data_IF_424021929973
#
_entry.id   IF_424021929973
#
_cell.length_a   1.000
_cell.length_b   1.000
_cell.length_c   1.000
_cell.angle_alpha   90.00
_cell.angle_beta   90.00
_cell.angle_gamma   90.00
#
_symmetry.space_group_name_H-M   'P 1'
#
loop_
_entity.id
_entity.type
_entity.pdbx_description
1 polymer ?
#
# COMPACT_ATOMS: atom_id res chain seq x y z
N UNK A 1 32.94 23.32 6.67
CA UNK A 1 31.95 23.95 5.97
C UNK A 1 31.76 23.50 4.38
N UNK A 2 33.23 23.61 3.72
CA UNK A 2 33.13 22.49 2.52
C UNK A 2 33.08 21.16 2.58
N UNK A 3 33.22 20.52 3.67
CA UNK A 3 33.45 19.07 3.82
C UNK A 3 32.02 18.16 3.53
N UNK A 4 31.12 19.26 4.43
CA UNK A 4 29.93 18.94 4.43
C UNK A 4 28.46 19.00 3.13
N UNK A 5 29.31 19.81 2.47
CA UNK A 5 28.61 20.49 1.52
C UNK A 5 28.44 19.05 0.02
N UNK A 6 29.62 18.07 0.05
CA UNK A 6 29.00 16.72 -0.48
C UNK A 6 28.06 16.07 0.12
N UNK A 7 28.11 15.88 1.01
CA UNK A 7 27.53 14.85 2.32
C UNK A 7 25.78 15.39 2.08
N UNK A 8 25.66 16.70 2.20
CA UNK A 8 23.95 17.34 2.03
C UNK A 8 23.53 17.45 0.76
N UNK A 9 24.58 17.19 -0.64
CA UNK A 9 24.27 17.39 -1.57
C UNK A 9 23.68 15.69 -2.28
N UNK A 10 24.68 15.24 -1.55
CA UNK A 10 24.53 13.64 -2.05
C UNK A 10 22.96 12.70 -1.08
N UNK A 11 22.89 13.41 -0.02
CA UNK A 11 21.63 13.30 0.89
C UNK A 11 20.54 13.85 -0.15
N UNK A 12 20.63 14.98 -0.52
CA UNK A 12 19.34 15.59 -1.38
C UNK A 12 19.19 14.47 -2.24
N UNK A 13 20.10 14.22 -3.23
CA UNK A 13 20.06 13.29 -4.39
C UNK A 13 19.36 12.14 -4.00
N UNK A 14 19.49 11.47 -3.03
CA UNK A 14 18.73 10.18 -2.21
C UNK A 14 17.22 10.80 -2.28
N UNK A 15 17.37 11.55 -1.45
CA UNK A 15 15.81 11.85 -0.66
C UNK A 15 14.91 12.46 -2.20
N UNK A 16 15.45 13.03 -3.27
CA UNK A 16 14.63 13.53 -4.56
C UNK A 16 14.94 11.63 -5.58
N UNK A 17 15.78 10.80 -5.55
CA UNK A 17 15.18 9.72 -6.60
C UNK A 17 14.24 9.04 -5.55
N UNK A 18 14.08 8.42 -4.45
CA UNK A 18 13.24 8.02 -3.28
C UNK A 18 11.64 8.74 -3.62
N UNK A 19 11.42 9.98 -3.47
CA UNK A 19 10.21 10.92 -3.83
C UNK A 19 10.02 10.43 -5.58
N UNK A 20 10.71 10.37 -6.35
CA UNK A 20 10.80 10.45 -7.55
C UNK A 20 9.88 8.86 -8.05
N UNK A 21 10.69 7.44 -7.42
CA UNK A 21 10.17 6.21 -7.31
C UNK A 21 8.70 6.52 -6.97
N UNK A 22 8.29 6.66 -5.42
CA UNK A 22 6.95 7.29 -5.27
C UNK A 22 6.28 7.71 -5.58
N UNK A 23 6.16 8.63 -6.69
CA UNK A 23 5.57 9.42 -7.12
C UNK A 23 5.41 8.54 -8.40
N UNK A 24 6.36 8.04 -8.76
CA UNK A 24 5.83 7.16 -10.20
C UNK A 24 4.85 6.18 -10.39
N UNK A 25 5.30 5.38 -8.91
CA UNK A 25 4.03 4.22 -8.96
C UNK A 25 2.69 4.70 -8.55
N UNK A 26 2.51 5.41 -8.02
CA UNK A 26 1.77 6.37 -7.08
C UNK A 26 0.68 7.00 -8.60
N UNK A 27 1.22 7.53 -9.53
CA UNK A 27 0.95 7.52 -10.96
C UNK A 27 0.06 6.67 -11.61
N UNK A 28 0.98 5.31 -11.49
CA UNK A 28 0.75 4.43 -11.99
C UNK A 28 -0.91 4.09 -11.73
N UNK A 29 -0.72 4.09 -10.62
CA UNK A 29 -1.82 3.42 -10.08
C UNK A 29 -3.54 4.18 -9.76
N UNK A 30 -2.65 5.41 -10.17
CA UNK A 30 -3.75 6.63 -10.36
C UNK A 30 -4.22 6.78 -11.76
N UNK A 31 -4.01 6.53 -12.41
CA UNK A 31 -3.65 5.95 -13.88
C UNK A 31 -4.92 4.67 -14.54
N UNK A 32 -4.68 3.70 -13.60
CA UNK A 32 -5.70 2.51 -13.47
C UNK A 32 -6.87 2.56 -13.00
N UNK A 33 -6.83 3.56 -11.96
CA UNK A 33 -7.96 3.64 -11.81
C UNK A 33 -9.11 4.60 -12.89
N UNK A 34 -8.29 5.80 -12.67
CA UNK A 34 -8.94 6.43 -13.59
C UNK A 34 -9.60 5.89 -14.97
N UNK A 35 -8.68 4.78 -15.75
CA UNK A 35 -9.05 3.98 -16.83
C UNK A 35 -10.35 3.35 -16.57
N UNK A 36 -10.06 2.41 -15.41
CA UNK A 36 -11.24 1.62 -14.40
C UNK A 36 -12.38 2.88 -14.38
N UNK A 37 -12.17 3.85 -14.12
CA UNK A 37 -13.50 4.61 -14.02
C UNK A 37 -13.85 5.01 -15.48
N UNK A 38 -13.39 4.92 -16.55
CA UNK A 38 -13.52 5.17 -17.68
C UNK A 38 -14.71 4.26 -18.36
N UNK A 39 -14.41 2.84 -17.44
CA UNK A 39 -14.88 1.62 -18.12
C UNK A 39 -16.43 1.74 -17.66
N UNK A 40 -16.61 2.36 -15.92
CA UNK A 40 -17.79 2.37 -15.67
C UNK A 40 -18.81 3.32 -16.01
N UNK A 41 -18.05 4.86 -16.45
CA UNK A 41 -19.16 5.43 -17.12
C UNK A 41 -19.77 4.62 -18.54
N UNK A 42 -18.95 4.02 -18.87
CA UNK A 42 -19.30 3.59 -19.90
C UNK A 42 -20.03 2.53 -20.28
N UNK A 43 -19.81 2.01 -18.88
CA UNK A 43 -21.38 0.71 -18.51
C UNK A 43 -22.28 1.29 -18.56
N UNK A 44 -22.44 2.04 -17.29
CA UNK A 44 -23.54 3.25 -16.79
C UNK A 44 -24.58 4.26 -18.13
N UNK A 45 -23.88 4.26 -19.16
CA UNK A 45 -24.12 4.84 -20.41
C UNK A 45 -24.58 3.97 -21.01
N UNK A 46 -24.21 2.88 -21.27
CA UNK A 46 -24.73 1.74 -22.17
C UNK A 46 -25.98 0.94 -21.25
N UNK A 47 -25.88 0.90 -19.70
CA UNK A 47 -27.10 0.61 -19.37
C UNK A 47 -28.56 1.48 -19.14
N UNK A 48 -28.28 2.89 -19.25
CA UNK A 48 -29.57 3.84 -19.00
C UNK A 48 -30.04 3.81 -20.91
N UNK A 49 -29.19 3.58 -21.88
CA UNK A 49 -29.94 3.17 -22.90
C UNK A 49 -30.09 1.97 -23.52
N UNK A 50 -30.02 0.94 -23.12
CA UNK A 50 -29.76 -0.46 -22.91
C UNK A 50 -30.38 -1.39 -21.52
N UNK A 51 -31.36 -0.91 -21.00
CA UNK A 51 -31.93 -1.32 -19.29
C UNK A 51 -31.70 -3.14 -19.28
N UNK A 52 -31.85 -3.80 -20.34
CA UNK A 52 -31.43 -5.09 -20.57
C UNK A 52 -30.07 -5.42 -20.40
N UNK A 53 -28.95 -5.03 -20.29
CA UNK A 53 -27.60 -5.17 -20.39
C UNK A 53 -27.20 -5.68 -19.17
N UNK A 54 -26.68 -6.63 -19.44
CA UNK A 54 -26.06 -8.13 -18.45
C UNK A 54 -24.67 -7.40 -18.41
N UNK A 55 -24.96 -7.21 -16.96
CA UNK A 55 -23.04 -6.76 -16.32
C UNK A 55 -22.48 -7.49 -16.53
N UNK A 56 -22.76 -9.12 -16.21
CA UNK A 56 -21.64 -10.16 -16.37
C UNK A 56 -21.04 -10.12 -17.87
N UNK A 57 -21.89 -10.22 -18.92
CA UNK A 57 -21.84 -10.11 -20.30
C UNK A 57 -20.64 -8.69 -20.93
N UNK A 58 -21.25 -7.74 -19.99
CA UNK A 58 -20.22 -6.63 -20.18
C UNK A 58 -19.35 -6.58 -19.89
N UNK A 59 -18.89 -6.75 -18.65
CA UNK A 59 -17.32 -6.88 -17.72
C UNK A 59 -16.48 -8.20 -18.44
N UNK A 60 -16.84 -9.38 -19.08
CA UNK A 60 -16.37 -10.29 -19.32
C UNK A 60 -16.04 -9.65 -20.66
N UNK A 61 -16.25 -8.88 -21.59
CA UNK A 61 -15.49 -8.72 -22.68
C UNK A 61 -14.09 -7.92 -22.30
N UNK A 62 -14.04 -7.73 -21.05
CA UNK A 62 -12.46 -7.10 -20.92
C UNK A 62 -11.37 -8.12 -20.43
N UNK A 63 -11.88 -9.30 -19.93
CA UNK A 63 -11.55 -10.20 -20.09
C UNK A 63 -9.91 -10.70 -20.16
N UNK A 64 -8.96 -10.64 -19.23
CA UNK A 64 -7.59 -10.69 -20.39
C UNK A 64 -7.33 -9.76 -21.20
N UNK A 65 -7.92 -8.35 -21.11
CA UNK A 65 -7.72 -7.61 -22.09
C UNK A 65 -7.24 -6.19 -21.05
N UNK A 66 -7.86 -5.90 -19.82
CA UNK A 66 -7.41 -4.89 -19.72
C UNK A 66 -6.91 -5.03 -17.99
N UNK A 67 -5.50 -4.09 -17.60
CA UNK A 67 -5.07 -4.22 -16.16
C UNK A 67 -5.40 -3.57 -15.30
N UNK A 68 -6.22 -2.75 -15.56
CA UNK A 68 -7.06 -1.49 -15.42
C UNK A 68 -8.76 -1.73 -14.42
N UNK A 69 -9.07 -3.11 -14.99
CA UNK A 69 -9.58 -3.66 -13.82
C UNK A 69 -9.72 -4.41 -12.66
N UNK A 70 -9.75 -4.15 -11.27
CA UNK A 70 -10.09 -4.67 -10.12
C UNK A 70 -10.14 -6.14 -10.36
N UNK A 71 -9.02 -7.43 -9.92
CA UNK A 71 -9.48 -8.56 -9.80
C UNK A 71 -11.06 -8.87 -9.13
N UNK A 72 -11.36 -8.09 -8.37
CA UNK A 72 -12.43 -8.79 -7.44
C UNK A 72 -13.40 -8.55 -8.62
N UNK A 73 -13.88 -7.90 -9.40
CA UNK A 73 -14.60 -7.65 -10.45
C UNK A 73 -15.00 -8.76 -11.30
N UNK A 74 -14.13 -9.73 -11.84
CA UNK A 74 -13.72 -10.46 -12.78
C UNK A 74 -13.73 -12.05 -11.51
N UNK A 75 -13.44 -12.03 -10.44
CA UNK A 75 -13.71 -12.98 -9.49
C UNK A 75 -15.22 -13.58 -9.25
N UNK A 76 -15.77 -11.89 -9.62
CA UNK A 76 -17.73 -12.06 -9.37
C UNK A 76 -18.53 -12.38 -11.11
N UNK A 77 -17.79 -11.86 -11.78
CA UNK A 77 -18.16 -12.35 -13.05
C UNK A 77 -17.44 -14.20 -13.28
N UNK A 78 -16.87 -14.53 -12.74
CA UNK A 78 -16.47 -15.77 -12.83
C UNK A 78 -17.43 -17.14 -11.69
N UNK A 79 -17.53 -16.02 -10.93
CA UNK A 79 -19.26 -17.07 -10.14
C UNK A 79 -20.18 -16.56 -10.33
N UNK A 80 -20.35 -15.67 -11.22
CA UNK A 80 -21.78 -15.61 -12.06
C UNK A 80 -22.48 -14.84 -10.68
N UNK A 81 -21.98 -13.91 -9.80
CA UNK A 81 -22.49 -13.28 -8.96
C UNK A 81 -23.16 -11.70 -9.06
N UNK A 82 -24.16 -12.05 -10.28
CA UNK A 82 -24.67 -10.52 -10.80
C UNK A 82 -25.57 -9.43 -9.93
N UNK A 83 -26.00 -10.33 -8.57
CA UNK A 83 -26.70 -8.83 -8.18
C UNK A 83 -25.06 -8.24 -6.91
N UNK A 84 -24.47 -8.81 -6.14
CA UNK A 84 -23.10 -8.51 -6.01
C UNK A 84 -22.09 -7.78 -6.78
N UNK A 85 -22.52 -8.29 -8.37
CA UNK A 85 -21.06 -6.95 -9.05
C UNK A 85 -21.77 -6.31 -9.22
N UNK A 86 -23.15 -5.82 -9.52
CA UNK A 86 -24.31 -4.46 -9.65
C UNK A 86 -23.80 -3.51 -8.48
N UNK A 87 -23.77 -4.10 -7.07
CA UNK A 87 -23.39 -3.13 -5.74
C UNK A 87 -22.25 -3.25 -5.99
N UNK A 88 -21.17 -3.94 -6.46
CA UNK A 88 -19.93 -3.15 -6.27
C UNK A 88 -19.95 -2.41 -7.26
N UNK A 89 -20.07 -2.37 -8.46
CA UNK A 89 -19.95 -1.29 -9.41
C UNK A 89 -20.35 -0.20 -9.23
N UNK A 90 -21.54 -0.22 -8.39
CA UNK A 90 -22.23 1.17 -8.08
C UNK A 90 -21.48 1.72 -7.54
N UNK A 91 -20.79 1.29 -6.13
CA UNK A 91 -19.94 1.91 -5.04
C UNK A 91 -18.58 1.99 -5.50
N UNK A 92 -17.91 1.51 -6.88
CA UNK A 92 -16.81 2.13 -7.55
C UNK A 92 -17.25 3.20 -8.02
N UNK A 93 -18.04 3.49 -8.67
CA UNK A 93 -18.68 4.62 -9.64
C UNK A 93 -18.69 5.70 -8.34
N UNK A 94 -19.63 5.67 -7.27
CA UNK A 94 -19.85 6.67 -6.05
C UNK A 94 -18.82 7.11 -5.87
N UNK A 95 -17.58 6.31 -5.70
CA UNK A 95 -16.23 6.66 -4.97
C UNK A 95 -15.48 7.25 -5.90
N UNK A 96 -15.00 6.81 -7.01
CA UNK A 96 -14.48 7.04 -8.11
C UNK A 96 -14.90 8.54 -8.89
N UNK A 97 -16.54 9.25 -8.87
CA UNK A 97 -17.22 10.08 -9.07
C UNK A 97 -16.30 11.17 -8.81
N UNK A 98 -15.81 12.26 -9.36
CA UNK A 98 -15.03 13.69 -9.56
C UNK A 98 -15.94 14.79 -8.48
N UNK A 99 -16.00 14.38 -7.42
CA UNK A 99 -16.58 15.34 -6.82
C UNK A 99 -15.45 15.55 -5.20
N UNK A 100 -16.00 16.91 -4.99
CA UNK A 100 -15.27 17.18 -3.43
C UNK A 100 -14.66 16.26 -2.29
N UNK A 101 -15.82 15.48 -1.87
CA UNK A 101 -15.32 14.71 -1.16
C UNK A 101 -14.79 13.63 -1.37
N UNK A 102 -14.89 12.95 -2.70
CA UNK A 102 -13.67 11.88 -2.84
C UNK A 102 -12.98 12.32 -3.51
N UNK A 103 -12.26 13.81 -4.12
CA UNK A 103 -10.77 14.17 -3.91
C UNK A 103 -10.17 14.57 -2.75
N UNK A 104 -10.81 14.72 -1.55
CA UNK A 104 -10.36 14.87 -0.34
C UNK A 104 -9.63 13.61 0.06
N UNK A 105 -10.92 12.47 0.05
CA UNK A 105 -10.25 11.00 0.30
C UNK A 105 -9.25 10.74 -0.71
N UNK A 106 -8.84 10.95 -1.90
CA UNK A 106 -7.56 10.30 -2.58
C UNK A 106 -6.56 11.30 -2.32
N UNK A 107 -7.03 12.74 -1.81
CA UNK A 107 -5.74 13.10 -1.70
C UNK A 107 -5.10 12.78 -0.06
N UNK A 108 -6.12 12.01 1.37
CA UNK A 108 -6.05 11.71 2.35
C UNK A 108 -5.00 10.39 1.74
N UNK A 109 -5.36 9.47 0.73
CA UNK A 109 -5.03 8.08 1.01
C UNK A 109 -3.43 8.44 -0.10
N UNK A 110 -2.82 9.11 -1.03
CA UNK A 110 -1.77 9.55 -1.19
C UNK A 110 -1.25 10.26 0.03
N UNK A 111 -1.12 10.50 0.83
CA UNK A 111 -0.94 10.89 1.83
C UNK A 111 -0.85 9.71 2.74
N UNK A 112 -1.41 9.23 3.33
CA UNK A 112 -1.06 7.86 4.08
C UNK A 112 -0.43 6.70 3.09
N UNK A 113 -0.22 6.53 2.02
CA UNK A 113 0.86 6.00 1.09
C UNK A 113 2.43 6.29 1.76
N UNK A 114 2.43 7.94 1.19
CA UNK A 114 3.57 8.68 1.46
C UNK A 114 4.06 8.46 3.04
N UNK A 115 3.08 8.48 4.02
CA UNK A 115 3.88 8.15 5.78
C UNK A 115 4.07 6.49 5.43
N UNK A 116 3.03 5.92 4.84
CA UNK A 116 3.34 4.62 5.02
C UNK A 116 4.88 4.40 4.48
N UNK A 117 5.44 4.85 2.92
CA UNK A 117 6.53 4.73 2.54
C UNK A 117 7.90 5.36 3.75
N UNK A 118 7.90 6.59 4.14
CA UNK A 118 8.38 6.82 4.88
C UNK A 118 8.48 6.26 6.44
N UNK A 119 7.50 5.62 6.78
CA UNK A 119 7.97 4.59 7.97
C UNK A 119 8.80 3.28 7.45
N UNK A 120 8.55 2.99 6.27
CA UNK A 120 9.57 1.86 5.97
C UNK A 120 11.11 2.84 5.62
N UNK A 121 11.17 3.24 4.62
CA UNK A 121 12.34 3.80 5.15
C UNK A 121 13.43 3.97 6.82
N UNK A 122 12.21 4.35 7.34
CA UNK A 122 12.69 4.72 8.83
C UNK A 122 13.23 3.21 9.48
N UNK A 123 11.81 2.45 9.17
CA UNK A 123 12.60 0.77 9.94
C UNK A 123 14.01 0.76 9.06
N UNK A 124 14.23 0.73 8.20
CA UNK A 124 15.75 0.21 7.21
C UNK A 124 16.63 1.17 8.24
N UNK A 125 16.30 2.46 8.18
CA UNK A 125 17.52 3.23 8.83
C UNK A 125 17.72 2.61 10.35
N UNK A 126 16.64 2.36 11.44
CA UNK A 126 16.72 1.52 12.51
C UNK A 126 17.19 0.42 12.38
N UNK A 127 17.09 -0.64 12.05
CA UNK A 127 17.51 -1.77 10.77
C UNK A 127 19.35 -1.76 11.49
N UNK A 128 19.42 -0.73 10.17
CA UNK A 128 21.10 -0.41 9.52
C UNK A 128 21.72 0.16 11.24
N UNK A 129 21.18 1.10 12.21
CA UNK A 129 21.69 1.38 13.29
C UNK A 129 22.01 0.60 14.57
N UNK A 130 21.08 -0.49 14.35
CA UNK A 130 20.88 -1.76 15.01
C UNK A 130 22.00 -2.70 14.67
N UNK A 131 22.16 -2.70 13.39
CA UNK A 131 23.57 -3.78 12.85
C UNK A 131 24.61 -3.57 12.73
N UNK A 132 24.86 -1.78 12.57
CA UNK A 132 25.78 -1.44 13.68
C UNK A 132 26.54 -1.19 14.88
N UNK A 133 25.28 -1.05 15.77
CA UNK A 133 25.58 -1.50 16.96
C UNK A 133 26.12 -2.62 17.50
N UNK A 134 25.39 -3.78 16.94
CA UNK A 134 25.68 -5.00 16.64
C UNK A 134 27.67 -5.37 16.67
N UNK A 135 27.38 -5.10 15.18
CA UNK A 135 28.96 -5.25 14.99
C UNK A 135 29.73 -4.36 15.98
N UNK A 136 29.82 -3.55 16.32
CA UNK A 136 30.53 -2.71 16.96
C UNK A 136 30.80 -3.69 18.60
N UNK A 137 29.50 -3.94 19.24
CA UNK A 137 29.58 -4.82 19.77
C UNK A 137 30.71 -5.99 20.10
N UNK A 138 30.38 -6.88 18.82
CA UNK A 138 31.36 -7.94 18.42
C UNK A 138 32.42 -7.51 18.04
N UNK A 139 32.74 -6.42 17.72
CA UNK A 139 34.17 -5.88 17.69
C UNK A 139 34.87 -5.64 18.75
N UNK A 140 34.34 -4.91 20.01
CA UNK A 140 34.58 -4.71 21.14
C UNK A 140 35.02 -6.01 21.49
N UNK A 141 34.20 -7.06 21.83
CA UNK A 141 34.28 -8.33 22.44
C UNK A 141 35.26 -9.46 21.70
N UNK A 142 36.19 -9.31 20.71
CA UNK A 142 37.06 -9.99 19.88
C UNK A 142 38.70 -9.00 19.80
N UNK A 143 38.50 -7.34 20.18
CA UNK A 143 39.68 -6.94 20.70
C UNK A 143 40.03 -6.68 21.81
N UNK A 144 39.16 -6.53 23.16
CA UNK A 144 39.60 -6.10 24.30
C UNK A 144 39.57 -7.48 24.95
N UNK A 145 40.93 -6.80 25.48
CA UNK A 145 41.44 -8.03 26.55
C UNK A 145 42.08 -7.87 27.95
N UNK A 146 41.91 -7.94 28.83
CA UNK A 146 42.66 -7.90 30.30
C UNK A 146 42.42 -7.42 31.29
N UNK A 147 40.84 -6.42 31.56
CA UNK A 147 40.74 -6.37 33.01
C UNK A 147 39.10 -7.16 33.74
N UNK A 148 39.03 -6.82 34.78
CA UNK A 148 37.48 -6.78 35.70
C UNK A 148 36.87 -6.38 35.02
N UNK A 149 36.74 -5.19 34.28
CA UNK A 149 36.27 -3.89 33.67
C UNK A 149 35.73 -4.56 32.53
N UNK A 150 36.57 -5.32 31.66
CA UNK A 150 36.29 -5.83 30.25
C UNK A 150 34.65 -7.36 30.34
N UNK A 151 34.79 -7.73 31.81
CA UNK A 151 33.32 -8.89 31.84
C UNK A 151 32.21 -8.20 31.70
N UNK A 152 32.23 -7.26 32.93
CA UNK A 152 30.68 -6.18 32.96
C UNK A 152 30.67 -5.81 31.82
N UNK A 153 31.79 -5.16 30.63
CA UNK A 153 31.01 -4.56 29.66
C UNK A 153 30.89 -5.74 28.58
N UNK A 154 31.42 -6.44 28.76
CA UNK A 154 30.77 -7.78 27.66
C UNK A 154 30.19 -8.49 27.64
N UNK A 155 29.29 -8.39 29.40
CA UNK A 155 28.02 -9.00 29.66
C UNK A 155 26.87 -7.73 29.14
N UNK A 156 27.36 -6.84 29.11
CA UNK A 156 26.93 -4.86 29.05
C UNK A 156 26.60 -5.35 26.97
N UNK A 157 27.65 -5.49 26.83
CA UNK A 157 27.93 -5.69 25.08
C UNK A 157 26.55 -6.48 24.45
N UNK A 158 26.65 -8.02 25.26
CA UNK A 158 25.86 -9.29 24.75
C UNK A 158 24.46 -8.76 24.89
N UNK A 159 23.91 -8.19 25.78
CA UNK A 159 22.10 -7.59 26.51
C UNK A 159 22.30 -6.51 25.87
N UNK A 160 22.97 -5.79 25.04
CA UNK A 160 22.54 -4.34 24.15
C UNK A 160 22.46 -5.44 22.87
N UNK A 161 22.84 -6.41 22.37
CA UNK A 161 23.35 -7.16 21.50
C UNK A 161 21.66 -7.86 21.44
N UNK A 162 21.51 -8.47 22.31
CA UNK A 162 20.01 -8.95 22.47
C UNK A 162 18.90 -7.88 22.02
N UNK A 163 19.08 -6.58 22.81
CA UNK A 163 17.72 -6.13 22.62
C UNK A 163 17.61 -5.49 21.25
N UNK A 164 19.51 -5.42 20.80
CA UNK A 164 19.22 -4.51 19.17
C UNK A 164 18.09 -5.51 18.46
N UNK A 165 18.77 -6.92 18.09
CA UNK A 165 17.83 -8.20 17.63
C UNK A 165 16.79 -7.84 18.07
N UNK A 166 15.99 -7.75 18.90
CA UNK A 166 14.60 -7.56 19.84
C UNK A 166 14.11 -6.25 18.77
N UNK A 167 14.78 -5.11 18.82
CA UNK A 167 14.17 -3.71 17.93
C UNK A 167 14.01 -4.47 16.47
N UNK A 168 14.94 -5.17 15.46
CA UNK A 168 14.83 -5.35 14.45
C UNK A 168 13.60 -6.20 14.12
N UNK A 169 13.42 -7.97 15.40
CA UNK A 169 12.37 -8.33 15.25
C UNK A 169 11.09 -7.23 14.86
N UNK A 170 11.16 -6.47 16.27
CA UNK A 170 9.98 -5.88 16.21
C UNK A 170 9.12 -4.88 14.85
N UNK A 171 10.31 -4.29 14.41
CA UNK A 171 10.67 -3.53 13.10
C UNK A 171 9.79 -4.09 11.96
N UNK A 172 10.44 -5.59 11.83
CA UNK A 172 10.10 -6.24 10.66
C UNK A 172 8.74 -6.80 10.63
N UNK A 173 8.37 -6.69 12.13
CA UNK A 173 6.82 -7.18 12.09
C UNK A 173 5.96 -6.22 11.79
N UNK A 174 6.46 -5.18 12.38
CA UNK A 174 5.53 -3.76 11.71
C UNK A 174 5.27 -3.64 10.61
N UNK A 175 6.74 -3.14 9.60
CA UNK A 175 6.43 -3.05 8.28
C UNK A 175 5.80 -4.07 7.31
N UNK A 176 6.13 -5.47 7.72
CA UNK A 176 5.40 -6.49 6.84
C UNK A 176 3.44 -6.42 7.42
N UNK A 177 3.27 -5.82 8.51
CA UNK A 177 1.63 -5.70 8.92
C UNK A 177 1.10 -4.40 8.22
N UNK A 178 1.67 -3.38 8.05
CA UNK A 178 1.18 -2.27 7.47
C UNK A 178 1.08 -2.52 5.75
N UNK A 179 1.72 -3.08 5.15
CA UNK A 179 1.52 -3.24 3.46
C UNK A 179 0.13 -4.14 2.90
N UNK A 180 -0.52 -4.93 3.99
CA UNK A 180 -1.42 -5.83 3.22
C UNK A 180 -2.70 -5.38 3.01
N UNK A 181 -3.15 -4.18 3.22
CA UNK A 181 -4.42 -3.65 3.15
C UNK A 181 -4.54 -2.30 2.28
N UNK A 182 -3.56 -2.24 1.62
CA UNK A 182 -3.77 -1.01 0.47
C UNK A 182 -3.94 -1.15 -1.15
N UNK A 183 -3.40 -2.35 -1.23
CA UNK A 183 -3.98 -2.80 -2.90
C UNK A 183 -4.94 -3.41 -3.47
N UNK A 184 -6.07 -2.59 -3.85
CA UNK A 184 -6.97 -3.31 -4.41
C UNK A 184 -6.75 -3.88 -5.95
N UNK A 185 -5.49 -4.36 -6.43
CA UNK A 185 -5.11 -4.50 -7.78
C UNK A 185 -4.57 -5.96 -6.67
N UNK A 186 -3.64 -6.23 -5.69
CA UNK A 186 -3.60 -7.52 -4.96
C UNK A 186 -4.16 -8.77 -5.47
N UNK A 187 -3.85 -9.64 -5.61
CA UNK A 187 -4.84 -10.87 -6.12
C UNK A 187 -5.04 -12.05 -4.88
N UNK A 188 -5.05 -12.03 -3.39
CA UNK A 188 -5.00 -12.59 -2.62
C UNK A 188 -6.99 -12.90 -2.61
N UNK A 189 -7.34 -14.24 -2.91
CA UNK A 189 -8.62 -14.45 -2.35
C UNK A 189 -9.11 -14.15 -1.12
N UNK A 190 -8.52 -14.13 -0.30
CA UNK A 190 -9.20 -13.12 0.76
C UNK A 190 -9.19 -12.31 1.50
N UNK A 191 -8.36 -10.93 0.87
CA UNK A 191 -8.34 -9.69 0.47
C UNK A 191 -9.57 -9.15 -0.66
N UNK A 192 -9.94 -10.27 -1.93
CA UNK A 192 -11.08 -9.91 -2.59
C UNK A 192 -12.30 -10.20 -2.01
N UNK A 193 -12.76 -11.07 -1.09
CA UNK A 193 -13.91 -10.99 -0.25
C UNK A 193 -13.90 -10.01 0.44
N UNK A 194 -12.72 -9.65 1.03
CA UNK A 194 -12.82 -8.31 2.17
C UNK A 194 -13.10 -7.27 1.45
N UNK A 195 -12.76 -6.83 0.37
CA UNK A 195 -13.17 -5.42 -0.68
C UNK A 195 -14.72 -6.17 -0.74
N UNK A 196 -15.14 -7.08 -1.20
CA UNK A 196 -16.17 -7.11 -1.95
C UNK A 196 -16.91 -6.83 -0.55
N UNK A 197 -17.39 -7.72 0.19
CA UNK A 197 -17.83 -7.51 2.05
C UNK A 197 -17.78 -6.12 1.93
N UNK A 198 -16.96 -5.01 1.89
CA UNK A 198 -16.91 -3.88 1.90
C UNK A 198 -17.76 -2.67 1.78
N UNK A 199 -17.21 -3.07 0.07
CA UNK A 199 -18.56 -2.60 -1.02
C UNK A 199 -20.29 -2.94 -0.66
N UNK A 200 -20.43 -3.79 -0.67
CA UNK A 200 -21.81 -4.12 0.02
C UNK A 200 -22.46 -3.62 1.39
N UNK A 201 -21.23 -3.58 1.86
CA UNK A 201 -21.90 -2.85 3.26
C UNK A 201 -21.89 -1.05 3.19
N UNK A 202 -20.97 -0.72 2.12
CA UNK A 202 -21.46 0.48 1.77
C UNK A 202 -22.20 0.84 0.94
N UNK A 203 -22.83 -0.26 0.19
CA UNK A 203 -23.86 0.20 -0.92
C UNK A 203 -25.03 -0.14 0.19
N UNK A 204 -25.46 -0.88 1.28
CA UNK A 204 -26.57 -0.87 1.49
C UNK A 204 -26.73 -0.10 2.43
N UNK A 205 -26.15 1.09 3.28
CA UNK A 205 -26.06 2.13 4.04
C UNK A 205 -26.33 3.50 3.15
N UNK A 206 -25.38 3.32 1.80
CA UNK A 206 -25.71 4.83 0.78
C UNK A 206 -26.82 4.44 -0.42
N UNK A 207 -27.37 2.93 -0.24
CA UNK A 207 -29.08 2.69 -1.22
C UNK A 207 -29.67 3.91 -1.20
N UNK A 208 -30.27 4.58 -2.40
CA UNK A 208 -31.28 5.78 -2.03
C UNK A 208 -30.94 7.18 -1.73
N UNK A 209 -29.60 7.08 -1.79
CA UNK A 209 -28.99 8.62 -1.38
C UNK A 209 -28.37 9.12 -3.33
N UNK A 210 -28.13 8.56 -3.98
CA UNK A 210 -27.83 8.95 -4.77
C UNK A 210 -28.68 8.03 -6.37
N UNK A 211 -28.68 8.83 -7.16
CA UNK A 211 -29.78 8.41 -8.37
C UNK A 211 -28.38 8.56 -8.97
N UNK A 212 -28.31 7.47 -9.76
CA UNK A 212 -27.28 6.82 -11.08
C UNK A 212 -28.32 6.64 -12.05
#
# INVERSE_FOLDING_TARGET
MKEYIPLVTFSIGIILSIVSVFNREQEKGEKLQDEYFKILVSYFRAKQINKSLDIIDYFNRYKFKEICIPPYIFYLVDKNQREILEKVIQVDYWLNYPNMINNTFRVVDKFSRLMYFICIIAAFVVIGVCASGILFNMKFLIFYNGSHDYIIKSIGAVIASIFELVIIKVTMSFTKNMGKDIDEYNSGIRMINKFIKRKVKIYEKRKGKYYI
#
